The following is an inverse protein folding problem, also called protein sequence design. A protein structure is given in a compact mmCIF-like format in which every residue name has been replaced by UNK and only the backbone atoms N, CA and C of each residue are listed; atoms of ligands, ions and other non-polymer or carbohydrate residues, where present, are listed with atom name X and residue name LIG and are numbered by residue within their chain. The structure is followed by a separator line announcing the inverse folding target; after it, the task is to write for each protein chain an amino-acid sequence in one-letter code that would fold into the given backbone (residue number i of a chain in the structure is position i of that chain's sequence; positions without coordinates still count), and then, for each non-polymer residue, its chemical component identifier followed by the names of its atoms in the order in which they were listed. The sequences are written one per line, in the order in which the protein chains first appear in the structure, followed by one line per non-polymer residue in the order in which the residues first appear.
data_IF_085693326730
#
_entry.id   IF_085693326730
#
_cell.length_a   1.000
_cell.length_b   1.000
_cell.length_c   1.000
_cell.angle_alpha   90.00
_cell.angle_beta   90.00
_cell.angle_gamma   90.00
#
_symmetry.space_group_name_H-M   'P 1'
#
loop_
_entity.id
_entity.type
_entity.pdbx_description
1 polymer ?
#
# COMPACT_ATOMS: atom_id res chain seq x y z
N UNK A 1 1.69 -31.25 -39.90
CA UNK A 1 3.28 -32.30 -39.81
C UNK A 1 4.04 -30.08 -39.64
N UNK A 2 4.35 -29.75 -39.06
CA UNK A 2 5.17 -30.50 -37.65
C UNK A 2 4.77 -29.19 -36.44
N UNK A 3 4.46 -30.06 -35.67
CA UNK A 3 3.94 -29.54 -33.94
C UNK A 3 5.21 -29.30 -33.59
N UNK A 4 5.32 -27.82 -33.42
CA UNK A 4 6.26 -26.60 -32.44
C UNK A 4 5.96 -27.10 -30.94
N UNK A 5 7.06 -27.94 -30.81
CA UNK A 5 6.54 -28.76 -29.37
C UNK A 5 7.24 -27.14 -28.60
N UNK A 6 6.58 -26.87 -27.78
CA UNK A 6 7.07 -25.63 -26.26
C UNK A 6 7.76 -26.35 -25.58
N UNK A 7 8.81 -26.66 -26.21
CA UNK A 7 9.89 -26.84 -24.81
C UNK A 7 10.17 -25.49 -24.00
N UNK A 8 9.12 -25.36 -23.28
CA UNK A 8 9.22 -24.93 -21.84
C UNK A 8 10.41 -25.73 -20.81
N UNK A 9 11.62 -25.29 -21.26
CA UNK A 9 13.14 -25.43 -20.35
C UNK A 9 12.70 -24.39 -19.68
N UNK A 10 12.18 -25.49 -17.84
CA UNK A 10 12.33 -24.42 -17.30
C UNK A 10 13.69 -23.83 -16.95
N UNK A 11 14.01 -22.23 -16.50
CA UNK A 11 15.09 -22.46 -16.65
C UNK A 11 16.30 -22.72 -15.40
N UNK A 12 17.47 -23.24 -15.89
CA UNK A 12 18.65 -24.19 -15.36
C UNK A 12 18.90 -23.64 -14.03
N UNK A 13 18.48 -22.35 -14.06
CA UNK A 13 18.81 -21.62 -12.99
C UNK A 13 18.18 -21.25 -11.77
N UNK A 14 17.52 -21.33 -10.75
CA UNK A 14 17.10 -21.04 -9.34
C UNK A 14 17.37 -19.46 -8.94
N UNK A 15 18.50 -18.92 -9.29
CA UNK A 15 18.43 -17.51 -8.82
C UNK A 15 17.81 -16.43 -10.15
N UNK A 16 16.86 -15.62 -9.36
CA UNK A 16 16.51 -14.75 -10.06
C UNK A 16 17.33 -12.70 -10.66
N UNK A 17 18.21 -13.05 -9.80
CA UNK A 17 19.34 -12.03 -10.05
C UNK A 17 19.87 -12.54 -11.17
N UNK A 18 20.47 -13.53 -11.11
CA UNK A 18 21.72 -14.23 -12.29
C UNK A 18 20.87 -13.71 -13.74
N UNK A 19 19.78 -14.80 -13.82
CA UNK A 19 19.00 -14.45 -14.74
C UNK A 19 18.74 -13.22 -15.96
N UNK A 20 18.32 -12.47 -14.88
CA UNK A 20 18.36 -10.84 -14.92
C UNK A 20 19.14 -10.59 -15.76
N UNK A 21 20.80 -10.36 -15.07
CA UNK A 21 21.83 -9.88 -15.56
C UNK A 21 22.05 -10.53 -16.83
N UNK A 22 21.93 -11.71 -17.26
CA UNK A 22 22.05 -12.71 -18.38
C UNK A 22 20.73 -12.22 -19.43
N UNK A 23 19.95 -11.96 -18.89
CA UNK A 23 18.85 -11.16 -20.40
C UNK A 23 18.91 -10.34 -20.36
N UNK A 24 19.85 -9.45 -19.47
CA UNK A 24 20.14 -7.71 -19.71
C UNK A 24 21.77 -8.25 -20.80
N UNK A 25 22.41 -8.75 -20.48
CA UNK A 25 23.48 -9.07 -21.47
C UNK A 25 23.53 -9.55 -22.88
N UNK A 26 21.94 -10.82 -23.31
CA UNK A 26 21.38 -10.64 -24.23
C UNK A 26 20.77 -9.70 -24.78
N UNK A 27 20.46 -9.27 -24.34
CA UNK A 27 18.98 -7.38 -24.84
C UNK A 27 20.55 -6.58 -25.21
N UNK A 28 21.39 -6.48 -24.72
CA UNK A 28 23.10 -5.80 -25.22
C UNK A 28 22.85 -5.83 -26.38
N UNK A 29 23.40 -7.53 -26.82
CA UNK A 29 24.10 -8.07 -27.79
C UNK A 29 23.23 -8.01 -28.98
N UNK A 30 22.10 -8.19 -28.70
CA UNK A 30 20.41 -7.59 -29.81
C UNK A 30 21.02 -6.26 -30.46
N UNK A 31 20.71 -5.44 -29.48
CA UNK A 31 20.35 -4.06 -29.61
C UNK A 31 22.05 -3.61 -30.25
N UNK A 32 22.84 -3.87 -30.07
CA UNK A 32 24.60 -3.72 -30.82
C UNK A 32 23.91 -4.16 -31.89
N UNK A 33 23.95 -5.33 -32.50
CA UNK A 33 23.15 -5.59 -34.11
C UNK A 33 22.28 -5.18 -34.51
N UNK A 34 21.24 -4.84 -34.15
CA UNK A 34 19.89 -4.01 -34.43
C UNK A 34 20.05 -2.56 -34.66
N UNK A 35 20.39 -2.07 -33.89
CA UNK A 35 20.16 -0.43 -33.45
C UNK A 35 21.96 0.02 -33.80
N UNK A 36 22.36 0.98 -34.74
CA UNK A 36 23.65 2.24 -34.27
C UNK A 36 23.63 2.79 -33.25
N UNK A 37 22.29 3.24 -32.64
CA UNK A 37 21.92 4.21 -31.93
C UNK A 37 21.34 3.91 -30.84
N UNK A 38 21.26 3.72 -29.52
CA UNK A 38 19.81 3.51 -28.44
C UNK A 38 19.88 4.41 -27.06
N UNK A 39 19.08 4.21 -26.64
CA UNK A 39 18.86 5.25 -25.87
C UNK A 39 18.63 4.02 -23.96
N UNK A 40 18.82 4.33 -22.81
CA UNK A 40 18.01 3.71 -21.97
C UNK A 40 17.28 3.34 -21.58
N UNK A 41 16.29 4.31 -22.18
CA UNK A 41 14.35 3.75 -22.38
C UNK A 41 14.47 2.68 -23.48
N UNK A 42 15.28 2.31 -24.70
CA UNK A 42 15.22 1.54 -26.02
C UNK A 42 15.88 0.22 -24.68
N UNK A 43 17.10 0.48 -24.22
CA UNK A 43 17.81 -0.83 -23.54
C UNK A 43 16.38 -1.53 -22.27
N UNK A 44 15.72 -0.76 -21.51
CA UNK A 44 14.69 -1.12 -20.58
C UNK A 44 13.27 -1.48 -21.43
N UNK A 45 13.37 -0.88 -22.44
CA UNK A 45 11.88 -1.49 -23.55
C UNK A 45 12.16 -2.91 -23.73
N UNK A 46 13.09 -3.63 -24.24
CA UNK A 46 13.47 -4.33 -24.50
C UNK A 46 14.14 -5.68 -23.44
N UNK A 47 14.73 -5.44 -22.40
CA UNK A 47 14.93 -6.03 -21.41
C UNK A 47 13.91 -6.36 -20.98
N UNK A 48 12.33 -5.37 -20.68
CA UNK A 48 11.34 -5.49 -19.92
C UNK A 48 10.34 -6.71 -21.00
N UNK A 49 10.79 -6.43 -22.31
CA UNK A 49 9.41 -7.75 -22.66
C UNK A 49 10.31 -9.29 -23.15
N UNK A 50 11.82 -9.21 -23.10
CA UNK A 50 12.63 -10.17 -22.50
C UNK A 50 12.23 -10.94 -21.34
N UNK A 51 12.14 -10.11 -20.34
CA UNK A 51 11.85 -10.40 -19.22
C UNK A 51 10.43 -11.37 -19.29
N UNK A 52 9.25 -10.86 -19.67
CA UNK A 52 8.15 -11.09 -19.63
C UNK A 52 7.95 -12.32 -20.11
N UNK A 53 8.89 -12.97 -21.88
CA UNK A 53 8.48 -13.52 -22.23
C UNK A 53 8.90 -14.89 -21.58
N UNK A 54 10.03 -14.45 -20.47
CA UNK A 54 10.90 -15.22 -19.87
C UNK A 54 10.09 -15.96 -18.57
N UNK A 55 8.48 -14.96 -18.59
CA UNK A 55 7.62 -15.23 -17.17
C UNK A 55 8.32 -14.73 -15.92
N UNK A 56 9.21 -13.28 -15.87
CA UNK A 56 9.94 -12.93 -15.00
C UNK A 56 8.69 -11.15 -15.04
N UNK A 57 9.07 -10.74 -13.65
CA UNK A 57 8.62 -9.07 -13.92
C UNK A 57 9.11 -8.32 -13.90
N UNK A 58 8.84 -6.77 -14.80
CA UNK A 58 9.85 -6.07 -15.12
C UNK A 58 10.76 -5.26 -14.47
N UNK A 59 11.54 -4.81 -14.71
CA UNK A 59 12.22 -3.94 -13.96
C UNK A 59 11.90 -2.38 -14.55
N UNK A 60 12.63 -1.68 -13.67
CA UNK A 60 11.99 -0.08 -13.61
C UNK A 60 13.76 0.01 -13.99
N UNK A 61 13.77 1.51 -14.75
CA UNK A 61 15.07 2.30 -15.10
C UNK A 61 16.12 1.84 -14.42
N UNK A 62 15.71 2.19 -12.44
CA UNK A 62 17.16 2.29 -11.77
C UNK A 62 17.39 1.03 -11.42
N UNK A 63 16.78 -0.03 -11.25
CA UNK A 63 17.32 -1.44 -11.09
C UNK A 63 17.58 -2.04 -12.11
N UNK A 64 17.63 -1.47 -13.89
CA UNK A 64 18.38 -1.62 -14.39
C UNK A 64 19.76 -1.17 -14.91
N UNK A 65 19.93 0.21 -14.46
CA UNK A 65 21.13 0.59 -14.41
C UNK A 65 22.29 0.19 -13.27
N UNK A 66 21.12 -0.58 -11.98
CA UNK A 66 22.15 -1.12 -11.12
C UNK A 66 22.79 -2.56 -11.61
N UNK A 67 22.28 -3.15 -12.41
CA UNK A 67 22.53 -4.07 -13.28
C UNK A 67 23.37 -4.18 -14.38
N UNK A 68 23.86 -2.86 -15.13
CA UNK A 68 24.13 -2.10 -15.84
C UNK A 68 26.42 -2.01 -15.17
N UNK A 69 25.46 -1.42 -14.48
CA UNK A 69 26.84 -1.23 -12.97
C UNK A 69 27.60 -2.70 -12.76
N UNK A 70 26.79 -3.29 -12.26
CA UNK A 70 27.27 -5.03 -11.87
C UNK A 70 27.91 -5.48 -12.84
N UNK A 71 27.13 -5.64 -14.55
CA UNK A 71 27.90 -6.12 -15.32
C UNK A 71 29.30 -5.34 -15.84
N UNK A 72 29.43 -4.18 -15.37
CA UNK A 72 30.59 -3.72 -15.87
C UNK A 72 31.92 -3.45 -14.36
N UNK A 73 31.42 -3.44 -13.73
CA UNK A 73 32.08 -3.16 -12.39
C UNK A 73 32.66 -4.37 -11.81
N UNK A 74 31.76 -5.48 -11.37
CA UNK A 74 31.49 -6.49 -10.72
C UNK A 74 32.26 -7.58 -11.58
N UNK A 75 31.22 -8.08 -12.96
CA UNK A 75 31.40 -8.96 -13.50
C UNK A 75 32.46 -8.55 -14.29
N UNK A 76 32.46 -7.46 -15.03
CA UNK A 76 33.87 -7.25 -16.03
C UNK A 76 33.31 -7.77 -17.16
N UNK A 77 32.54 -7.81 -17.56
CA UNK A 77 31.93 -8.50 -18.72
C UNK A 77 31.51 -7.32 -20.09
N UNK A 78 31.04 -6.23 -19.36
CA UNK A 78 30.84 -4.99 -20.38
C UNK A 78 31.59 -3.78 -20.36
N UNK A 79 31.81 -2.89 -21.12
CA UNK A 79 32.25 -1.61 -21.22
C UNK A 79 31.22 -0.53 -21.53
N UNK A 80 30.99 0.55 -21.29
CA UNK A 80 30.02 1.20 -21.57
C UNK A 80 30.79 2.58 -22.40
N UNK A 81 30.56 3.40 -23.09
CA UNK A 81 30.58 4.72 -24.04
C UNK A 81 29.44 5.10 -23.36
N UNK A 82 30.29 6.80 -22.95
CA UNK A 82 28.98 7.51 -22.25
C UNK A 82 29.43 9.16 -22.89
N UNK A 83 29.00 9.82 -23.56
CA UNK A 83 29.12 10.87 -23.84
C UNK A 83 27.79 12.08 -23.68
N UNK A 84 28.02 13.10 -23.01
CA UNK A 84 27.19 14.03 -22.85
C UNK A 84 27.04 14.79 -24.11
N UNK A 85 25.91 14.90 -24.26
CA UNK A 85 26.41 16.03 -26.10
C UNK A 85 25.55 17.22 -25.79
N UNK A 86 25.15 17.68 -24.76
CA UNK A 86 24.56 19.04 -24.20
C UNK A 86 23.65 19.29 -24.04
N UNK A 87 22.99 20.31 -23.34
CA UNK A 87 21.33 20.14 -23.09
C UNK A 87 20.21 19.97 -23.92
N UNK A 88 20.61 20.36 -24.67
CA UNK A 88 19.52 19.55 -26.27
C UNK A 88 19.32 18.70 -26.67
N UNK A 89 21.10 17.85 -26.39
CA UNK A 89 20.94 16.60 -27.48
C UNK A 89 21.24 15.40 -26.76
N UNK A 90 21.25 15.76 -25.63
CA UNK A 90 20.65 14.48 -24.94
C UNK A 90 22.33 13.95 -24.21
N UNK A 91 22.34 12.53 -24.23
CA UNK A 91 23.42 11.31 -24.05
C UNK A 91 23.35 10.29 -25.36
N UNK A 92 24.46 10.09 -25.25
CA UNK A 92 25.11 9.14 -26.79
C UNK A 92 25.60 8.05 -25.30
N UNK A 93 25.01 6.69 -25.35
CA UNK A 93 25.42 5.69 -24.52
C UNK A 93 25.69 4.41 -25.58
N UNK A 94 26.54 3.66 -25.50
CA UNK A 94 27.05 2.74 -25.93
C UNK A 94 27.24 1.78 -25.35
N UNK A 95 26.39 0.18 -24.81
CA UNK A 95 27.25 -0.88 -24.08
C UNK A 95 27.87 -1.82 -25.05
N UNK A 96 28.82 -2.08 -24.97
CA UNK A 96 30.29 -2.94 -25.75
C UNK A 96 30.14 -4.13 -24.15
N UNK A 97 29.96 -5.42 -24.97
CA UNK A 97 30.11 -6.50 -24.70
C UNK A 97 31.98 -6.93 -24.62
N UNK A 98 32.47 -7.05 -23.93
CA UNK A 98 34.04 -7.39 -23.55
C UNK A 98 33.89 -8.90 -23.99
N UNK A 99 33.34 -9.93 -24.19
CA UNK A 99 33.45 -10.97 -24.80
C UNK A 99 32.33 -11.40 -25.72
N UNK A 100 32.82 -12.35 -26.50
CA UNK A 100 31.24 -13.17 -27.15
C UNK A 100 30.39 -13.38 -26.23
N UNK A 101 29.24 -13.25 -26.66
CA UNK A 101 27.82 -13.79 -25.62
C UNK A 101 28.02 -14.91 -24.93
N UNK A 102 28.14 -16.07 -25.03
CA UNK A 102 28.20 -17.43 -24.90
C UNK A 102 29.01 -17.30 -23.44
N UNK A 103 30.61 -16.35 -23.82
CA UNK A 103 31.56 -16.59 -22.66
C UNK A 103 30.95 -15.12 -21.87
N UNK A 104 30.44 -14.19 -21.82
CA UNK A 104 29.89 -13.31 -20.94
C UNK A 104 29.10 -14.26 -19.60
N UNK A 105 28.21 -15.29 -20.44
CA UNK A 105 26.84 -16.12 -19.82
C UNK A 105 27.81 -16.86 -18.81
N UNK A 106 28.98 -17.57 -19.46
CA UNK A 106 29.68 -18.33 -18.34
C UNK A 106 30.74 -17.72 -17.50
N UNK A 107 31.10 -16.66 -17.54
CA UNK A 107 31.84 -15.72 -16.80
C UNK A 107 30.46 -15.08 -15.46
N UNK A 108 29.16 -15.15 -16.09
CA UNK A 108 28.25 -14.87 -14.87
C UNK A 108 27.68 -15.84 -14.28
N UNK A 109 27.75 -17.04 -14.32
CA UNK A 109 27.56 -18.13 -13.52
C UNK A 109 28.51 -18.80 -12.89
N UNK A 110 29.62 -18.79 -13.40
CA UNK A 110 30.31 -18.81 -12.66
C UNK A 110 31.07 -17.66 -11.54
N UNK A 111 30.70 -16.65 -11.86
CA UNK A 111 30.71 -16.09 -10.06
C UNK A 111 29.52 -16.18 -9.47
N UNK A 112 28.24 -16.43 -9.53
CA UNK A 112 27.12 -17.13 -8.60
C UNK A 112 27.71 -18.23 -8.15
N UNK A 113 28.35 -19.14 -8.85
CA UNK A 113 28.53 -20.47 -8.62
C UNK A 113 29.64 -20.10 -7.15
N UNK A 114 30.46 -19.48 -7.57
CA UNK A 114 31.59 -18.68 -6.60
C UNK A 114 31.18 -18.51 -5.59
N UNK A 115 29.93 -17.21 -5.59
CA UNK A 115 29.18 -16.53 -4.44
C UNK A 115 28.49 -17.64 -3.12
N UNK A 116 28.05 -18.88 -3.90
CA UNK A 116 27.48 -19.46 -3.23
C UNK A 116 28.14 -20.64 -2.58
N UNK A 117 29.33 -21.14 -3.47
CA UNK A 117 30.78 -22.11 -2.27
C UNK A 117 31.08 -21.27 -1.14
N UNK A 118 30.96 -19.62 -1.43
CA UNK A 118 31.83 -19.17 -0.24
C UNK A 118 30.93 -19.00 0.96
N UNK A 119 29.62 -18.52 0.61
CA UNK A 119 28.28 -18.71 1.91
C UNK A 119 28.72 -19.78 2.52
N UNK A 120 28.61 -21.32 1.99
CA UNK A 120 28.99 -22.55 2.22
C UNK A 120 29.93 -22.69 3.64
N UNK A 121 31.44 -22.26 2.77
CA UNK A 121 32.53 -22.35 3.39
C UNK A 121 32.65 -21.50 4.84
N UNK A 122 31.59 -19.90 4.35
CA UNK A 122 31.38 -19.38 5.86
C UNK A 122 30.41 -19.83 7.06
N UNK A 123 29.75 -20.61 6.30
CA UNK A 123 28.95 -20.87 7.15
C UNK A 123 29.31 -22.54 7.93
N UNK A 124 30.29 -23.17 7.26
CA UNK A 124 31.20 -24.37 7.95
C UNK A 124 32.28 -23.34 8.98
N UNK A 125 32.91 -22.97 8.64
CA UNK A 125 33.88 -21.74 9.39
C UNK A 125 33.32 -21.22 10.51
N UNK A 126 31.63 -21.08 10.63
CA UNK A 126 31.14 -20.01 11.75
C UNK A 126 30.90 -21.65 12.96
N UNK A 127 30.59 -22.56 11.99
CA UNK A 127 30.19 -23.67 12.67
C UNK A 127 31.16 -24.33 13.55
N UNK A 128 32.43 -24.30 13.12
CA UNK A 128 33.32 -24.57 13.73
C UNK A 128 34.34 -23.79 14.32
N UNK A 129 34.25 -22.35 14.59
CA UNK A 129 34.26 -21.57 15.48
C UNK A 129 32.85 -21.05 16.67
N UNK A 130 32.00 -21.40 16.47
CA UNK A 130 31.25 -21.11 17.39
C UNK A 130 31.32 -22.86 18.32
N UNK A 131 31.53 -23.79 17.93
CA UNK A 131 32.11 -25.06 19.05
C UNK A 131 33.66 -25.10 19.78
N UNK A 132 34.17 -23.85 18.97
CA UNK A 132 35.57 -23.75 19.88
C UNK A 132 35.32 -22.81 20.73
N UNK A 133 34.30 -22.15 21.40
CA UNK A 133 34.30 -21.33 22.22
C UNK A 133 33.51 -22.32 23.55
N UNK A 134 33.33 -23.49 23.03
CA UNK A 134 33.05 -24.51 24.44
C UNK A 134 33.41 -25.20 24.73
N UNK A 135 34.11 -24.85 26.02
CA UNK A 135 35.26 -26.03 26.48
C UNK A 135 34.56 -27.14 26.54
N UNK A 136 34.53 -28.34 25.58
CA UNK A 136 34.22 -29.64 25.57
C UNK A 136 35.66 -30.23 25.00
N UNK A 137 36.66 -30.26 25.83
CA UNK A 137 37.77 -31.17 25.69
C UNK A 137 37.11 -32.68 25.44
N UNK A 138 36.89 -32.79 23.90
CA UNK A 138 36.95 -34.08 23.53
C UNK A 138 37.99 -34.55 22.31
N UNK A 139 39.36 -35.17 23.54
CA UNK A 139 40.51 -35.17 22.75
C UNK A 139 40.13 -36.21 21.42
N UNK A 140 40.65 -35.97 20.29
CA UNK A 140 40.97 -36.76 18.87
C UNK A 140 41.38 -38.04 19.23
N UNK A 141 39.95 -38.99 19.53
CA UNK A 141 39.64 -40.11 19.13
C UNK A 141 38.20 -40.44 19.66
N UNK A 142 37.27 -41.03 18.76
CA UNK A 142 36.53 -41.85 18.80
C UNK A 142 35.89 -41.87 17.51
N UNK A 143 36.05 -42.77 16.69
CA UNK A 143 35.74 -43.92 15.99
C UNK A 143 35.57 -45.17 16.79
N UNK A 144 34.81 -45.37 18.31
CA UNK A 144 34.59 -46.78 18.85
C UNK A 144 33.04 -46.39 19.50
N UNK A 145 31.88 -47.14 19.02
CA UNK A 145 30.66 -47.58 19.39
C UNK A 145 30.73 -47.97 20.55
N UNK A 146 30.29 -47.56 21.73
CA UNK A 146 29.99 -48.02 23.02
C UNK A 146 28.62 -48.19 23.46
N UNK A 147 28.37 -49.14 23.36
CA UNK A 147 26.86 -49.53 24.22
C UNK A 147 26.04 -49.28 25.05
N UNK A 148 27.21 -48.29 26.14
CA UNK A 148 26.16 -47.73 27.17
C UNK A 148 25.25 -46.04 26.63
N UNK A 149 25.85 -45.51 25.51
CA UNK A 149 25.32 -44.33 25.54
C UNK A 149 23.31 -44.69 24.64
N UNK A 150 23.56 -45.41 24.18
CA UNK A 150 22.06 -46.00 23.66
C UNK A 150 20.99 -45.65 24.26
N UNK A 151 20.74 -45.81 25.80
CA UNK A 151 19.58 -45.59 26.13
C UNK A 151 19.28 -44.07 26.73
N UNK A 152 20.35 -42.92 26.74
CA UNK A 152 20.14 -41.73 26.75
C UNK A 152 20.10 -41.10 25.00
N UNK A 153 20.68 -41.61 24.25
CA UNK A 153 20.85 -41.37 22.73
C UNK A 153 19.13 -41.52 22.79
N UNK A 154 18.31 -42.98 22.70
CA UNK A 154 17.21 -43.32 22.35
C UNK A 154 16.28 -42.79 22.68
N UNK A 155 16.23 -42.13 24.40
CA UNK A 155 15.51 -40.99 24.65
C UNK A 155 14.96 -39.43 24.26
N UNK A 156 16.59 -39.31 24.03
CA UNK A 156 16.55 -38.10 23.06
C UNK A 156 15.74 -38.03 22.14
N UNK A 157 16.11 -39.07 21.32
CA UNK A 157 15.74 -39.54 19.88
C UNK A 157 14.45 -39.68 19.50
N UNK A 158 13.95 -40.11 20.69
CA UNK A 158 12.38 -40.68 20.92
C UNK A 158 11.67 -39.27 21.40
N UNK A 159 12.31 -38.06 21.91
CA UNK A 159 11.76 -36.67 22.49
C UNK A 159 11.93 -35.76 21.22
N UNK A 160 12.73 -35.96 20.39
CA UNK A 160 13.20 -35.48 18.83
C UNK A 160 11.94 -35.94 18.42
N UNK A 161 11.33 -37.57 17.81
CA UNK A 161 10.80 -37.48 17.03
C UNK A 161 9.26 -37.54 17.50
N UNK A 162 8.83 -37.15 18.88
CA UNK A 162 7.84 -36.61 19.34
C UNK A 162 7.46 -35.27 19.30
N UNK A 163 8.63 -34.65 18.99
CA UNK A 163 8.80 -33.16 18.69
C UNK A 163 8.53 -33.16 17.43
N UNK A 164 9.23 -33.60 16.38
CA UNK A 164 8.75 -33.77 14.56
C UNK A 164 7.44 -34.08 14.53
N UNK A 165 7.10 -35.10 15.73
CA UNK A 165 5.60 -35.41 14.71
C UNK A 165 4.67 -34.24 14.74
N UNK A 166 4.54 -33.76 16.59
CA UNK A 166 3.71 -32.56 16.47
C UNK A 166 3.84 -31.56 15.75
N UNK A 167 5.30 -31.24 15.28
CA UNK A 167 5.36 -30.00 14.27
C UNK A 167 4.78 -30.22 13.01
N UNK A 168 4.53 -31.85 12.68
CA UNK A 168 3.83 -32.18 11.92
C UNK A 168 2.40 -32.37 11.66
N UNK A 169 1.99 -32.66 12.55
CA UNK A 169 0.86 -32.93 12.99
C UNK A 169 0.12 -31.18 12.58
N UNK A 170 0.67 -30.08 13.31
CA UNK A 170 0.35 -28.71 13.37
C UNK A 170 0.18 -27.76 12.38
N UNK A 171 1.62 -28.72 11.13
CA UNK A 171 1.31 -27.87 9.60
C UNK A 171 0.10 -28.44 9.08
N UNK A 172 -0.38 -29.46 9.56
CA UNK A 172 -1.82 -30.55 8.78
C UNK A 172 -3.05 -28.88 9.06
N UNK A 173 -2.97 -28.88 9.75
CA UNK A 173 -4.10 -27.70 10.55
C UNK A 173 -5.50 -28.25 10.57
N UNK A 174 -5.62 -29.36 10.98
CA UNK A 174 -7.05 -29.88 11.31
C UNK A 174 -7.90 -29.09 11.30
N UNK A 175 -9.21 -29.31 11.24
CA UNK A 175 -10.65 -28.57 11.57
C UNK A 175 -11.02 -29.41 12.68
N UNK A 176 -11.07 -30.24 13.29
CA UNK A 176 -11.41 -31.21 14.19
C UNK A 176 -10.44 -31.87 15.27
N UNK A 177 -10.61 -31.45 16.47
CA UNK A 177 -9.70 -31.66 17.68
C UNK A 177 -9.57 -32.91 17.84
N UNK A 178 -10.66 -33.87 17.49
CA UNK A 178 -10.04 -35.22 17.56
C UNK A 178 -9.30 -35.96 16.46
N UNK A 179 -8.46 -34.92 15.98
CA UNK A 179 -7.20 -35.35 15.35
C UNK A 179 -6.15 -35.33 15.90
N UNK A 180 -6.42 -35.33 17.19
CA UNK A 180 -5.11 -34.91 18.22
C UNK A 180 -4.96 -36.35 18.66
N UNK A 181 -5.91 -37.21 18.78
CA UNK A 181 -6.19 -38.52 19.54
C UNK A 181 -4.34 -39.40 18.69
N UNK A 182 -4.57 -38.93 16.86
CA UNK A 182 -3.35 -39.92 16.42
C UNK A 182 -1.80 -40.03 17.09
N UNK A 183 -1.38 -38.50 17.92
CA UNK A 183 -0.63 -38.60 18.24
C UNK A 183 -0.34 -39.09 19.34
N UNK A 184 -1.21 -39.98 20.12
CA UNK A 184 -1.20 -40.49 21.28
C UNK A 184 -1.11 -42.01 20.83
N UNK A 185 -1.15 -42.83 20.06
CA UNK A 185 -1.26 -44.37 19.32
C UNK A 185 0.00 -44.88 19.54
N UNK A 186 -0.11 -45.72 20.15
CA UNK A 186 1.00 -46.58 20.07
C UNK A 186 1.67 -47.25 19.23
N UNK A 187 2.30 -46.67 18.34
CA UNK A 187 2.78 -46.76 16.98
C UNK A 187 3.80 -46.25 16.59
N UNK A 188 4.61 -46.34 15.33
CA UNK A 188 5.90 -45.72 15.38
C UNK A 188 5.56 -44.63 14.76
N UNK A 189 6.67 -43.98 14.74
CA UNK A 189 6.59 -42.44 13.36
C UNK A 189 5.88 -42.28 12.51
N UNK A 190 6.59 -43.02 11.85
CA UNK A 190 6.24 -43.52 9.98
C UNK A 190 5.06 -43.61 9.95
N UNK A 191 4.00 -45.03 10.73
CA UNK A 191 3.05 -45.33 10.57
C UNK A 191 2.18 -44.02 11.67
N UNK A 192 2.32 -43.06 12.32
CA UNK A 192 1.41 -41.83 12.85
C UNK A 192 1.35 -41.04 11.73
N UNK A 193 2.68 -40.67 10.65
CA UNK A 193 2.76 -39.72 9.51
C UNK A 193 1.85 -40.22 8.55
N UNK A 194 1.81 -41.49 8.65
CA UNK A 194 0.82 -42.45 7.27
C UNK A 194 -0.57 -41.79 7.64
N UNK A 195 -0.70 -42.34 8.76
CA UNK A 195 -2.55 -41.73 9.46
C UNK A 195 -2.59 -40.49 9.36
N UNK A 196 -1.48 -39.57 10.03
CA UNK A 196 -2.08 -38.01 9.64
C UNK A 196 -2.49 -37.69 7.95
N UNK A 197 -1.58 -37.96 7.22
CA UNK A 197 -1.41 -37.78 5.95
C UNK A 197 -3.18 -38.64 5.42
N UNK A 198 -3.41 -39.69 5.70
CA UNK A 198 -4.78 -40.43 5.48
C UNK A 198 -5.82 -39.74 5.67
N UNK A 199 -5.83 -39.21 7.04
CA UNK A 199 -6.96 -38.35 7.73
C UNK A 199 -7.13 -36.77 7.25
N UNK A 200 -5.95 -36.23 6.73
CA UNK A 200 -5.81 -35.15 6.24
C UNK A 200 -6.56 -35.12 4.79
N UNK A 201 -6.17 -36.34 3.88
CA UNK A 201 -6.63 -36.44 2.10
C UNK A 201 -8.34 -36.70 2.41
N UNK A 202 -8.75 -37.53 3.87
CA UNK A 202 -10.32 -37.88 3.71
C UNK A 202 -10.86 -36.55 4.51
N UNK A 203 -10.17 -35.34 5.01
CA UNK A 203 -11.31 -34.11 5.46
C UNK A 203 -10.92 -33.05 4.46
N UNK A 204 -9.71 -33.11 3.21
CA UNK A 204 -10.37 -32.19 2.37
C UNK A 204 -11.22 -32.99 1.00
N UNK A 205 -11.13 -34.27 1.10
CA UNK A 205 -12.36 -35.08 0.01
C UNK A 205 -13.66 -34.33 0.98
N UNK A 206 -13.83 -34.76 2.29
CA UNK A 206 -14.87 -33.83 2.59
C UNK A 206 -15.31 -33.18 2.61
N UNK A 207 -14.46 -32.03 2.36
CA UNK A 207 -14.81 -30.62 2.02
C UNK A 207 -15.13 -30.18 0.92
N UNK A 208 -14.36 -31.09 0.10
CA UNK A 208 -14.54 -30.96 -1.63
C UNK A 208 -16.13 -31.30 -1.76
N UNK A 209 -16.87 -32.64 -1.05
CA UNK A 209 -17.74 -33.44 -1.40
C UNK A 209 -19.29 -32.47 -0.62
N UNK A 210 -18.77 -31.93 0.27
CA UNK A 210 -20.04 -30.52 0.78
C UNK A 210 -20.24 -29.60 0.37
N UNK A 211 -19.07 -29.28 -0.04
CA UNK A 211 -19.06 -27.74 -1.04
C UNK A 211 -19.34 -27.05 -0.27
N UNK A 212 -18.79 -26.53 0.91
CA UNK A 212 -18.51 -25.48 1.50
C UNK A 212 -17.84 -23.88 0.95
N UNK A 213 -17.77 -23.98 -0.36
CA UNK A 213 -17.63 -22.85 -0.95
C UNK A 213 -19.20 -21.62 -0.84
N UNK A 214 -20.09 -22.46 -0.62
CA UNK A 214 -20.80 -21.91 -1.17
C UNK A 214 -21.87 -20.92 -0.22
N UNK A 215 -21.36 -21.14 0.95
CA UNK A 215 -21.32 -19.84 2.51
C UNK A 215 -20.52 -18.68 2.17
N UNK A 216 -19.10 -18.89 1.88
CA UNK A 216 -18.78 -17.54 1.48
C UNK A 216 -19.25 -16.52 0.36
N UNK A 217 -19.93 -16.77 -0.40
CA UNK A 217 -20.50 -15.70 -1.02
C UNK A 217 -21.63 -14.94 -0.38
N UNK A 218 -22.82 -15.47 0.39
CA UNK A 218 -23.75 -15.49 1.33
C UNK A 218 -23.17 -14.51 2.35
N UNK A 219 -21.84 -15.23 2.83
CA UNK A 219 -21.35 -13.99 4.12
C UNK A 219 -21.01 -12.85 3.91
N UNK A 220 -20.62 -13.12 2.70
CA UNK A 220 -19.80 -11.50 1.98
C UNK A 220 -21.10 -10.73 1.13
N UNK A 221 -21.93 -11.21 0.98
CA UNK A 221 -23.24 -10.34 0.33
C UNK A 221 -24.09 -10.10 1.94
N UNK A 222 -23.99 -10.91 3.15
CA UNK A 222 -23.85 -10.07 4.52
C UNK A 222 -23.34 -8.91 4.80
N UNK A 223 -21.91 -9.46 4.45
CA UNK A 223 -20.92 -8.20 5.09
C UNK A 223 -21.42 -6.62 4.09
N UNK A 224 -21.87 -6.61 2.74
CA UNK A 224 -21.87 -6.12 1.65
C UNK A 224 -23.02 -4.86 1.96
N UNK A 225 -23.78 -5.99 2.83
CA UNK A 225 -25.51 -5.31 3.22
C UNK A 225 -25.44 -4.27 4.39
N UNK A 226 -24.17 -4.81 5.18
CA UNK A 226 -24.05 -3.79 6.81
C UNK A 226 -23.71 -2.92 5.76
N UNK A 227 -21.99 -2.86 5.46
CA UNK A 227 -21.55 -1.63 4.76
C UNK A 227 -22.52 -0.76 4.04
N UNK A 228 -23.15 -1.39 3.29
CA UNK A 228 -24.37 -0.12 2.65
C UNK A 228 -25.26 0.67 3.77
N UNK A 229 -25.70 0.01 4.61
CA UNK A 229 -26.28 0.37 5.59
C UNK A 229 -25.88 1.35 6.84
N UNK A 230 -24.26 0.85 7.28
CA UNK A 230 -24.03 1.89 7.61
C UNK A 230 -23.39 3.40 6.86
N UNK A 231 -23.25 3.17 5.67
CA UNK A 231 -23.15 4.17 4.95
C UNK A 231 -24.29 4.92 4.98
N UNK A 232 -25.23 4.88 4.64
CA UNK A 232 -26.93 5.18 4.89
C UNK A 232 -26.96 6.12 5.83
N UNK A 233 -26.79 5.64 7.21
CA UNK A 233 -27.01 6.01 7.96
C UNK A 233 -26.01 7.37 8.70
N UNK A 234 -24.63 7.25 7.85
CA UNK A 234 -23.76 8.58 8.13
C UNK A 234 -24.58 9.52 6.94
N UNK A 235 -24.69 8.80 6.07
CA UNK A 235 -25.45 10.05 5.19
C UNK A 235 -26.88 10.77 5.56
N UNK A 236 -27.56 9.64 5.66
CA UNK A 236 -28.92 10.61 6.82
C UNK A 236 -28.87 11.61 7.35
N UNK A 237 -27.02 10.86 9.07
CA UNK A 237 -27.02 12.25 9.70
C UNK A 237 -26.37 13.28 8.92
N UNK A 238 -25.54 13.43 8.08
CA UNK A 238 -25.25 14.58 7.43
C UNK A 238 -26.39 15.42 7.01
N UNK A 239 -27.84 15.11 7.35
CA UNK A 239 -28.97 16.08 6.57
C UNK A 239 -29.09 15.74 4.82
N UNK A 240 -28.85 14.25 4.18
CA UNK A 240 -28.82 13.67 2.74
C UNK A 240 -30.33 13.47 2.90
N UNK A 241 -31.12 13.29 1.73
CA UNK A 241 -32.56 12.50 1.65
C UNK A 241 -32.71 11.48 1.96
N UNK A 242 -33.14 11.05 2.97
CA UNK A 242 -32.99 9.29 3.10
C UNK A 242 -33.68 8.37 1.85
N UNK A 243 -34.38 8.70 1.50
CA UNK A 243 -35.55 8.33 0.56
C UNK A 243 -34.59 8.35 -0.87
N UNK A 244 -33.71 8.89 -1.58
CA UNK A 244 -32.75 8.98 -2.74
C UNK A 244 -32.05 8.41 -2.33
N UNK A 245 -31.57 8.13 -1.17
CA UNK A 245 -30.29 7.11 -0.27
C UNK A 245 -30.24 5.90 -0.71
N UNK A 246 -31.91 5.41 -0.79
CA UNK A 246 -32.27 4.22 -0.15
C UNK A 246 -32.28 3.61 -1.61
N UNK A 247 -33.10 4.10 -2.41
CA UNK A 247 -32.90 3.69 -4.12
C UNK A 247 -31.35 3.90 -4.86
N UNK A 248 -30.79 4.64 -4.40
CA UNK A 248 -29.29 4.68 -5.33
C UNK A 248 -28.59 3.18 -4.27
N UNK A 249 -28.39 3.49 -3.22
CA UNK A 249 -27.88 2.04 -2.46
C UNK A 249 -28.46 0.76 -2.66
N UNK A 250 -29.27 0.61 -3.22
CA UNK A 250 -30.11 -0.42 -3.69
C UNK A 250 -29.69 -0.74 -5.28
N UNK A 251 -29.55 0.14 -6.28
CA UNK A 251 -28.45 0.26 -7.17
C UNK A 251 -27.20 -0.60 -7.01
N UNK A 252 -26.57 0.22 -6.29
CA UNK A 252 -25.27 -0.44 -5.71
C UNK A 252 -24.93 -1.55 -5.03
N UNK A 253 -26.12 -2.25 -4.37
CA UNK A 253 -26.13 -3.33 -4.25
C UNK A 253 -26.27 -4.43 -4.84
N UNK A 254 -26.89 -4.40 -6.24
CA UNK A 254 -26.93 -5.03 -7.02
C UNK A 254 -26.21 -5.30 -8.10
N UNK A 255 -25.76 -3.82 -8.27
CA UNK A 255 -24.02 -4.29 -8.94
C UNK A 255 -23.07 -4.86 -8.59
N UNK A 256 -22.85 -4.72 -7.18
CA UNK A 256 -21.85 -5.46 -6.28
C UNK A 256 -22.32 -7.10 -5.69
N UNK A 257 -23.45 -7.28 -5.87
CA UNK A 257 -23.93 -8.73 -5.60
C UNK A 257 -23.64 -10.10 -5.33
N UNK A 258 -22.75 -9.72 -6.72
CA UNK A 258 -21.65 -11.30 -7.05
C UNK A 258 -20.39 -10.97 -7.05
N UNK A 259 -19.57 -9.24 -6.79
CA UNK A 259 -18.17 -9.21 -6.78
C UNK A 259 -18.66 -8.09 -5.29
N UNK A 260 -18.93 -8.76 -4.64
CA UNK A 260 -18.89 -7.69 -2.94
C UNK A 260 -17.09 -7.18 -2.53
N UNK A 261 -16.38 -8.17 -2.85
CA UNK A 261 -14.33 -7.90 -2.57
C UNK A 261 -14.27 -6.77 -3.00
N UNK A 262 -15.01 -6.07 -3.94
CA UNK A 262 -14.83 -4.28 -4.60
C UNK A 262 -14.88 -3.68 -3.65
N UNK A 263 -16.05 -4.04 -2.29
CA UNK A 263 -16.45 -2.58 -1.29
C UNK A 263 -16.04 -3.14 -0.20
N UNK A 264 -16.07 -4.85 0.27
CA UNK A 264 -15.49 -4.93 1.28
C UNK A 264 -13.92 -4.71 1.61
N UNK A 265 -13.13 -5.08 0.32
CA UNK A 265 -11.71 -4.90 1.19
C UNK A 265 -11.61 -3.45 0.29
N UNK A 266 -11.53 -2.59 0.88
CA UNK A 266 -11.73 -0.74 0.91
C UNK A 266 -10.12 -0.46 1.12
N UNK A 267 -9.15 -0.84 1.29
CA UNK A 267 -7.74 -0.74 1.68
C UNK A 267 -7.14 -1.22 0.37
N UNK A 268 -7.76 -2.19 -0.50
CA UNK A 268 -7.08 -2.12 -2.06
C UNK A 268 -8.02 -1.96 -3.16
N UNK A 269 -9.34 -1.47 -2.77
CA UNK A 269 -9.87 -0.92 -3.94
C UNK A 269 -10.89 -0.10 -3.21
N UNK A 270 -10.85 1.27 -4.36
CA UNK A 270 -11.45 2.88 -4.07
C UNK A 270 -12.70 2.85 -4.62
N UNK A 271 -13.48 1.54 -4.79
CA UNK A 271 -14.78 1.68 -5.04
C UNK A 271 -16.00 2.31 -4.07
N UNK A 272 -15.79 1.74 -2.83
CA UNK A 272 -17.05 2.30 -1.88
C UNK A 272 -16.53 3.70 -1.92
N UNK A 273 -15.45 4.37 -2.12
CA UNK A 273 -15.30 6.38 -1.51
C UNK A 273 -15.78 6.76 -2.88
N UNK A 274 -15.56 6.00 -4.68
CA UNK A 274 -16.22 6.61 -5.30
C UNK A 274 -17.44 6.50 -5.32
N UNK A 275 -18.46 5.19 -4.77
CA UNK A 275 -19.85 5.56 -4.78
C UNK A 275 -20.68 6.40 -3.74
N UNK A 276 -19.66 6.80 -2.73
CA UNK A 276 -20.24 7.56 -1.64
C UNK A 276 -19.79 9.23 -2.08
N UNK A 277 -18.72 9.66 -2.89
CA UNK A 277 -18.34 10.57 -3.68
C UNK A 277 -19.92 11.05 -4.77
N UNK A 278 -19.91 10.07 -5.31
CA UNK A 278 -21.03 10.40 -6.61
C UNK A 278 -22.81 10.30 -5.82
N UNK A 279 -22.62 9.68 -4.35
CA UNK A 279 -23.80 9.91 -3.70
C UNK A 279 -23.74 11.20 -2.98
N UNK A 280 -22.77 11.99 -2.61
CA UNK A 280 -22.85 12.97 -2.27
C UNK A 280 -22.93 14.70 -2.97
N UNK A 281 -22.53 14.14 -4.65
CA UNK A 281 -22.92 15.01 -5.62
C UNK A 281 -24.39 14.74 -6.24
N UNK A 282 -25.08 13.66 -6.08
CA UNK A 282 -25.99 13.56 -6.91
C UNK A 282 -26.81 13.80 -5.67
N UNK A 283 -27.19 13.87 -4.16
CA UNK A 283 -28.16 13.86 -3.69
C UNK A 283 -28.89 15.33 -2.61
N UNK A 284 -29.55 15.65 -2.69
CA UNK A 284 -29.99 17.02 -2.11
C UNK A 284 -29.22 16.98 -0.55
N UNK A 285 -28.58 18.02 -0.43
CA UNK A 285 -28.81 18.21 1.13
C UNK A 285 -29.79 18.80 1.81
N UNK A 286 -30.49 18.22 2.82
CA UNK A 286 -31.35 19.56 3.66
C UNK A 286 -30.41 20.91 4.06
N UNK A 287 -30.59 22.19 3.55
CA UNK A 287 -30.16 23.08 3.80
C UNK A 287 -30.23 23.06 5.19
N UNK A 288 -29.13 23.77 6.14
CA UNK A 288 -29.32 24.21 7.74
C UNK A 288 -30.01 25.15 7.75
N UNK A 289 -30.81 25.26 8.75
CA UNK A 289 -31.96 26.93 9.00
C UNK A 289 -31.15 27.86 8.96
N UNK A 290 -32.04 28.58 8.17
CA UNK A 290 -31.30 29.97 7.33
C UNK A 290 -31.32 31.31 8.15
N UNK A 291 -32.00 30.90 9.90
CA UNK A 291 -31.97 31.86 10.88
C UNK A 291 -30.90 31.88 11.54
N UNK A 292 -30.00 30.54 11.62
CA UNK A 292 -28.61 30.80 12.52
C UNK A 292 -27.72 31.20 11.48
N UNK A 293 -27.53 30.90 10.61
CA UNK A 293 -26.95 31.16 9.16
C UNK A 293 -26.83 33.06 9.22
N UNK A 294 -27.80 33.76 9.53
CA UNK A 294 -28.13 34.85 9.15
C UNK A 294 -27.82 35.82 10.68
N UNK A 295 -27.93 34.95 11.99
CA UNK A 295 -27.14 35.52 12.94
C UNK A 295 -25.67 35.80 12.92
N UNK A 296 -25.61 34.49 12.12
CA UNK A 296 -23.99 34.76 12.40
C UNK A 296 -23.23 35.56 11.30
N UNK A 297 -23.68 35.51 10.39
CA UNK A 297 -23.73 36.59 9.39
C UNK A 297 -23.63 37.90 9.86
N UNK A 298 -24.70 38.75 10.93
CA UNK A 298 -24.83 39.78 11.14
C UNK A 298 -23.49 40.24 12.74
N UNK A 299 -23.55 38.86 13.30
CA UNK A 299 -22.37 39.24 14.22
C UNK A 299 -21.00 39.31 13.82
N UNK A 300 -20.99 38.51 13.23
CA UNK A 300 -19.61 38.61 11.91
C UNK A 300 -19.43 39.91 11.59
N UNK A 301 -20.90 40.71 10.71
CA UNK A 301 -20.87 41.64 10.31
C UNK A 301 -20.57 43.21 11.24
N UNK A 302 -21.47 42.88 11.82
CA UNK A 302 -21.50 43.89 13.28
C UNK A 302 -19.70 44.13 14.12
N UNK A 303 -19.08 42.85 14.36
CA UNK A 303 -17.49 42.69 14.78
C UNK A 303 -16.82 43.31 13.58
N UNK A 304 -16.88 43.15 12.31
CA UNK A 304 -15.68 44.16 11.61
C UNK A 304 -16.20 45.86 11.48
N UNK A 305 -17.48 46.35 11.74
CA UNK A 305 -17.81 47.52 11.28
C UNK A 305 -17.12 48.31 13.05
N UNK A 306 -16.78 47.47 13.99
CA UNK A 306 -16.62 48.07 15.15
C UNK A 306 -15.58 48.29 14.34
N UNK A 307 -14.59 47.61 14.44
CA UNK A 307 -12.79 47.34 14.15
C UNK A 307 -12.69 48.15 13.26
N UNK A 308 -13.03 48.65 12.00
CA UNK A 308 -13.00 49.85 11.11
C UNK A 308 -13.45 51.36 11.79
N UNK A 309 -14.71 51.49 12.26
CA UNK A 309 -14.96 52.54 13.01
C UNK A 309 -15.06 52.70 14.54
N UNK A 310 -13.83 51.97 15.58
CA UNK A 310 -13.48 52.22 16.45
C UNK A 310 -11.96 53.38 16.67
N UNK A 311 -11.53 53.87 15.32
CA UNK A 311 -10.51 55.07 15.55
C UNK A 311 -11.30 56.13 15.17
N UNK A 312 -12.74 56.85 14.94
CA UNK A 312 -13.32 57.38 14.84
C UNK A 312 -14.06 58.01 15.92
N UNK A 313 -14.90 56.94 16.87
CA UNK A 313 -14.94 57.56 18.00
C UNK A 313 -15.30 56.50 19.20
N UNK A 314 -15.33 56.73 20.23
CA UNK A 314 -15.58 55.64 21.74
C UNK A 314 -16.37 54.45 21.07
N UNK A 315 -15.92 53.06 21.04
CA UNK A 315 -16.54 52.09 21.38
C UNK A 315 -17.84 51.92 22.16
N UNK A 316 -18.20 52.82 23.06
CA UNK A 316 -19.23 52.67 23.96
C UNK A 316 -20.28 53.29 23.68
N UNK A 317 -20.01 54.26 22.26
CA UNK A 317 -21.01 55.28 21.80
C UNK A 317 -20.91 54.48 20.55
N UNK A 318 -20.02 53.46 19.80
CA UNK A 318 -19.89 53.23 18.60
C UNK A 318 -21.43 51.68 18.47
N UNK A 319 -21.08 50.94 19.47
CA UNK A 319 -21.72 49.97 19.43
C UNK A 319 -23.34 49.76 19.15
N UNK A 320 -24.23 50.74 20.17
CA UNK A 320 -25.38 51.02 19.83
C UNK A 320 -25.89 51.77 18.65
N UNK A 321 -24.96 52.54 18.07
CA UNK A 321 -25.26 53.14 16.43
C UNK A 321 -25.11 51.83 15.60
N UNK A 322 -24.40 51.57 15.58
CA UNK A 322 -23.84 50.23 14.71
C UNK A 322 -25.18 49.02 14.47
N UNK A 323 -25.34 48.36 15.96
CA UNK A 323 -26.39 47.82 16.69
C UNK A 323 -27.73 48.53 15.42
N UNK A 324 -28.08 49.49 15.89
CA UNK A 324 -29.33 50.21 15.95
C UNK A 324 -29.51 50.55 14.08
N UNK A 325 -28.65 50.51 13.19
CA UNK A 325 -28.19 50.45 12.32
C UNK A 325 -28.53 48.89 11.35
N UNK A 326 -27.59 48.35 11.91
CA UNK A 326 -27.85 47.06 11.17
C UNK A 326 -29.59 46.25 11.75
N UNK A 327 -29.89 46.14 12.83
CA UNK A 327 -31.50 46.23 12.87
C UNK A 327 -32.64 46.81 12.18
N UNK A 328 -32.37 47.68 11.29
CA UNK A 328 -32.92 48.40 10.40
C UNK A 328 -32.63 48.26 9.20
N UNK A 329 -32.12 47.22 8.99
CA UNK A 329 -31.85 46.97 7.65
C UNK A 329 -32.59 45.62 7.03
N UNK A 330 -33.45 45.58 6.27
CA UNK A 330 -34.40 44.64 5.85
C UNK A 330 -33.59 43.14 5.72
N UNK A 331 -32.34 43.44 4.52
CA UNK A 331 -31.02 42.46 4.17
C UNK A 331 -29.51 42.54 4.53
N UNK A 332 -29.00 42.14 5.36
CA UNK A 332 -27.63 42.21 5.57
C UNK A 332 -26.85 41.83 4.90
N UNK A 333 -25.87 42.11 3.88
CA UNK A 333 -25.00 41.90 2.91
C UNK A 333 -23.35 41.73 2.95
N UNK A 334 -22.48 40.64 3.31
CA UNK A 334 -21.18 41.44 3.48
C UNK A 334 -20.35 41.99 2.40
N UNK A 335 -20.84 41.90 1.14
CA UNK A 335 -20.12 42.63 0.36
C UNK A 335 -20.18 44.33 0.20
N UNK A 336 -21.14 44.10 1.29
CA UNK A 336 -21.58 46.03 1.35
C UNK A 336 -20.53 46.65 2.28
N UNK A 337 -19.82 45.76 3.70
CA UNK A 337 -19.38 45.98 4.63
C UNK A 337 -18.30 47.33 4.52
N UNK A 338 -17.66 46.78 3.58
CA UNK A 338 -16.35 47.88 3.20
C UNK A 338 -16.57 49.11 2.30
N UNK A 339 -17.42 48.80 1.92
CA UNK A 339 -17.82 50.61 1.41
C UNK A 339 -19.66 51.02 1.65
N UNK A 340 -20.57 50.92 1.10
CA UNK A 340 -21.67 51.29 1.64
C UNK A 340 -21.86 51.04 3.43
N UNK A 341 -22.43 50.43 3.89
CA UNK A 341 -22.43 50.14 5.36
C UNK A 341 -21.53 51.04 6.00
N UNK A 342 -20.11 51.23 5.44
CA UNK A 342 -18.69 51.43 6.45
C UNK A 342 -19.16 53.31 6.16
N UNK A 343 -19.33 53.95 5.04
CA UNK A 343 -19.95 55.06 4.49
C UNK A 343 -20.82 55.90 5.37
N UNK A 344 -22.21 55.16 5.43
CA UNK A 344 -23.30 55.51 6.06
C UNK A 344 -23.18 55.61 7.05
N UNK A 345 -22.68 54.66 8.23
CA UNK A 345 -22.51 54.58 9.82
C UNK A 345 -21.22 55.51 9.81
N UNK A 346 -20.45 56.29 9.13
CA UNK A 346 -19.42 57.15 9.31
C UNK A 346 -20.25 58.67 9.14
N UNK A 347 -20.62 58.93 8.32
CA UNK A 347 -21.80 60.18 8.36
C UNK A 347 -22.69 60.22 9.31
N UNK A 348 -23.40 59.70 9.59
CA UNK A 348 -24.27 59.21 11.00
C UNK A 348 -23.48 59.42 12.23
N UNK A 349 -22.54 58.65 11.88
CA UNK A 349 -21.42 59.23 13.69
C UNK A 349 -21.16 60.63 13.52
N UNK A 350 -20.42 61.36 12.42
CA UNK A 350 -20.43 62.69 12.20
C UNK A 350 -21.48 63.66 12.62
N UNK A 351 -22.52 63.06 12.11
CA UNK A 351 -23.66 63.78 12.35
C UNK A 351 -24.25 63.96 13.64
N UNK A 352 -24.18 62.73 14.05
CA UNK A 352 -23.82 62.61 15.86
C UNK A 352 -23.11 63.45 16.77
N UNK A 353 -22.36 63.66 16.50
CA UNK A 353 -21.27 64.19 17.19
C UNK A 353 -21.17 65.72 16.94
N UNK A 354 -21.37 66.30 15.28
CA UNK A 354 -22.35 67.78 15.51
C UNK A 354 -23.62 67.58 16.16
N UNK A 355 -24.43 67.25 16.25
CA UNK A 355 -25.74 67.63 17.05
C UNK A 355 -25.25 67.66 18.38
N UNK A 356 -24.47 67.02 19.06
CA UNK A 356 -23.54 67.10 20.30
C UNK A 356 -22.77 68.32 20.57
N UNK A 357 -21.52 68.70 19.12
CA UNK A 357 -21.22 69.77 19.78
C UNK A 357 -22.25 71.15 19.92
N UNK A 358 -23.23 71.10 19.20
CA UNK A 358 -24.36 72.12 19.09
C UNK A 358 -25.15 72.37 20.51
N UNK A 359 -25.17 71.18 20.93
CA UNK A 359 -25.94 71.05 22.31
C UNK A 359 -24.64 71.53 23.45
N UNK A 360 -24.03 71.32 23.45
CA UNK A 360 -22.75 71.98 24.57
C UNK A 360 -22.86 73.30 24.26
N UNK A 361 -22.40 74.50 23.43
CA UNK A 361 -22.66 75.52 22.92
C UNK A 361 -23.53 76.21 23.45
N UNK A 362 -25.22 75.53 23.45
CA UNK A 362 -26.09 76.05 23.63
C UNK A 362 -26.50 76.45 25.38
N UNK A 363 -25.43 75.20 26.02
CA UNK A 363 -25.44 75.44 27.52
C UNK A 363 -24.52 76.04 28.51
N UNK A 364 -23.58 76.33 27.30
CA UNK A 364 -22.65 77.44 27.72
C UNK A 364 -23.17 78.75 27.65
N UNK A 365 -23.83 79.26 26.77
CA UNK A 365 -24.80 81.00 26.82
C UNK A 365 -25.48 81.12 27.45
N UNK A 366 -25.81 80.38 28.06
CA UNK A 366 -26.84 81.07 29.38
C UNK A 366 -26.25 81.47 30.73
#
# INVERSE_FOLDING_TARGET
MEDFSNTTKSPTCHNKHQYKLISLTSTLDFLNKKDKKYTQKNILYYFNKNLKRNGLAPTTLRTMQNYLYKLEKVLKVTTNYYQHMGVNCGTEIYYKLKYPKKECYQKINKYFKEQKNSRFKSRVNNHFKDNVSKNSSVNSVECLNNKNNNTKEERKIKEIEKYQLRNYFNNCNFKTEEALSILYLNTDKDTKIEAINILKQNEIALIKKFNIKKSCIKEKQKKLKEILYNTRKKLEENGYNPKQLEINLQKVYENYKYKPHFIIENHKYSDLNNIKRKLEKSIERKKENSQQNYQNLKENIFNILIEQLKKETNIEILKPIIKKYLNKQKKIEYNKVFGIYHLELSEIIKNEKNSLATEEFSIKAV
#
